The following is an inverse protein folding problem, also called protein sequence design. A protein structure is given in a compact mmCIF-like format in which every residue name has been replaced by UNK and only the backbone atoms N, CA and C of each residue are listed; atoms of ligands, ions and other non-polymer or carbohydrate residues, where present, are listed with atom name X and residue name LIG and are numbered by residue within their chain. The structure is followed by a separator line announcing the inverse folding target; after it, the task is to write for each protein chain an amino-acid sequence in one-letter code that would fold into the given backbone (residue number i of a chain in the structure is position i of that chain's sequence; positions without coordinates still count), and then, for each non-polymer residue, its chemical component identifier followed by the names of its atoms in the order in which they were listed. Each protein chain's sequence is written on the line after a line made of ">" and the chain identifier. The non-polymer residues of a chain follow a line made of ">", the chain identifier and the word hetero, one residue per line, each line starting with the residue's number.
data_IF_274073353057
#
_entry.id   IF_274073353057
#
_cell.length_a   1.000
_cell.length_b   1.000
_cell.length_c   1.000
_cell.angle_alpha   90.00
_cell.angle_beta   90.00
_cell.angle_gamma   90.00
#
_symmetry.space_group_name_H-M   'P 1'
#
loop_
_entity.id
_entity.type
_entity.pdbx_description
1 polymer ?
#
# COMPACT_ATOMS: atom_id res chain seq x y z
N UNK A 1 14.59 -49.89 -1.53
CA UNK A 1 13.88 -48.82 -0.22
C UNK A 1 14.88 -47.73 -0.10
N UNK A 2 15.98 -47.43 0.64
CA UNK A 2 16.37 -46.27 0.79
C UNK A 2 16.54 -45.01 -0.49
N UNK A 3 16.50 -45.52 -1.65
CA UNK A 3 16.30 -44.43 -2.91
C UNK A 3 14.83 -44.03 -2.58
N UNK A 4 13.57 -44.58 -2.41
CA UNK A 4 12.04 -44.23 -2.48
C UNK A 4 11.71 -43.57 -1.18
N UNK A 5 13.03 -43.98 -0.05
CA UNK A 5 13.33 -42.63 1.31
C UNK A 5 13.65 -41.26 0.68
N UNK A 6 14.60 -41.39 -0.02
CA UNK A 6 15.01 -40.11 -0.19
C UNK A 6 14.17 -39.10 -1.39
N UNK A 7 13.69 -39.66 -2.32
CA UNK A 7 12.42 -38.87 -3.23
C UNK A 7 11.54 -38.74 -2.04
N UNK A 8 11.58 -39.17 -1.38
CA UNK A 8 10.19 -38.61 -0.98
C UNK A 8 10.74 -37.65 -0.02
N UNK A 9 11.45 -37.77 0.75
CA UNK A 9 12.60 -36.17 1.64
C UNK A 9 12.89 -35.38 0.47
N UNK A 10 13.18 -35.46 0.06
CA UNK A 10 13.18 -34.27 -1.46
C UNK A 10 11.82 -33.76 -1.66
N UNK A 11 10.98 -34.41 -1.83
CA UNK A 11 9.36 -33.59 -2.45
C UNK A 11 9.00 -33.03 -1.47
N UNK A 12 9.16 -33.82 0.08
CA UNK A 12 8.62 -33.06 1.22
C UNK A 12 9.45 -31.73 1.52
N UNK A 13 10.50 -31.52 1.25
CA UNK A 13 11.93 -30.36 1.70
C UNK A 13 11.47 -29.19 0.59
N UNK A 14 10.97 -29.19 -0.79
CA UNK A 14 10.93 -28.86 -1.88
C UNK A 14 9.68 -28.23 -1.77
N UNK A 15 8.38 -28.81 -1.32
CA UNK A 15 7.29 -28.32 -0.95
C UNK A 15 6.64 -27.48 0.39
N UNK A 16 8.03 -27.58 1.10
CA UNK A 16 7.63 -27.27 2.20
C UNK A 16 8.62 -25.60 2.03
N UNK A 17 9.76 -25.31 1.33
CA UNK A 17 10.34 -24.63 0.48
C UNK A 17 9.83 -23.46 -0.06
N UNK A 18 8.66 -24.03 -0.73
CA UNK A 18 8.05 -23.29 -1.74
C UNK A 18 6.69 -22.66 -0.06
N UNK A 19 6.31 -23.37 0.44
CA UNK A 19 4.99 -22.80 1.72
C UNK A 19 5.75 -21.45 2.34
N UNK A 20 7.16 -21.72 2.56
CA UNK A 20 7.87 -20.77 3.22
C UNK A 20 8.43 -19.56 2.98
N UNK A 21 8.39 -19.77 1.43
CA UNK A 21 8.80 -18.15 0.71
C UNK A 21 8.22 -17.36 0.67
N UNK A 22 6.85 -17.65 0.55
CA UNK A 22 5.76 -17.15 0.01
C UNK A 22 5.32 -15.93 1.42
N UNK A 23 5.56 -16.17 2.65
CA UNK A 23 5.13 -15.76 3.99
C UNK A 23 6.64 -14.84 4.23
N UNK A 24 7.72 -15.02 4.35
CA UNK A 24 9.00 -14.62 4.57
C UNK A 24 9.42 -13.54 3.42
N UNK A 25 8.71 -13.53 2.07
CA UNK A 25 8.55 -12.19 0.84
C UNK A 25 7.99 -11.00 1.14
N UNK A 26 6.58 -11.57 1.69
CA UNK A 26 5.75 -10.70 2.31
C UNK A 26 6.07 -9.59 3.46
N UNK A 27 7.05 -10.42 4.53
CA UNK A 27 7.58 -9.33 6.07
C UNK A 27 8.66 -8.98 5.37
N UNK A 28 9.18 -9.10 4.44
CA UNK A 28 10.26 -8.32 3.94
C UNK A 28 10.12 -7.23 3.42
N UNK A 29 9.09 -6.71 2.42
CA UNK A 29 9.04 -5.88 1.77
C UNK A 29 8.35 -4.44 2.88
N UNK A 30 9.19 -3.32 2.42
CA UNK A 30 9.11 -2.19 3.43
C UNK A 30 8.04 -1.88 3.04
N UNK A 31 6.93 -1.09 4.37
CA UNK A 31 6.10 -0.75 4.62
C UNK A 31 6.12 0.78 4.52
N UNK A 32 5.23 1.20 3.50
CA UNK A 32 5.16 2.26 2.70
C UNK A 32 3.99 3.16 3.53
N UNK A 33 3.72 4.34 3.92
CA UNK A 33 2.49 4.99 4.17
C UNK A 33 1.66 5.95 2.85
N UNK A 34 0.30 5.63 2.07
CA UNK A 34 -0.05 5.94 1.12
C UNK A 34 -1.60 5.90 0.93
N UNK A 35 -1.92 6.43 0.04
CA UNK A 35 -3.67 7.13 0.17
C UNK A 35 -4.14 5.75 -1.42
N UNK A 36 -5.56 5.39 -1.14
CA UNK A 36 -6.25 4.60 -2.11
C UNK A 36 -7.27 4.87 -2.65
N UNK A 37 -7.74 5.34 -3.94
CA UNK A 37 -8.66 5.94 -4.10
C UNK A 37 -9.61 4.73 -4.52
N UNK A 38 -10.79 4.65 -3.93
CA UNK A 38 -12.34 3.55 -4.35
C UNK A 38 -12.26 3.41 -6.08
N UNK A 39 -12.56 2.44 -6.96
CA UNK A 39 -12.60 2.48 -8.11
C UNK A 39 -13.71 3.23 -8.79
N UNK A 40 -14.88 4.28 -7.80
CA UNK A 40 -16.07 5.23 -7.79
C UNK A 40 -15.35 6.64 -7.84
N UNK A 41 -13.90 6.30 -7.08
CA UNK A 41 -13.46 7.98 -6.85
C UNK A 41 -14.49 8.60 -5.56
N UNK A 42 -15.12 7.82 -5.04
CA UNK A 42 -15.76 8.59 -3.93
C UNK A 42 -15.04 8.17 -2.13
N UNK A 43 -13.88 7.50 -2.48
CA UNK A 43 -13.56 7.26 -0.84
C UNK A 43 -11.75 6.98 -0.89
N UNK A 44 -11.35 7.95 -0.26
CA UNK A 44 -10.14 7.69 -0.41
C UNK A 44 -9.60 6.64 1.05
N UNK A 45 -8.54 5.81 0.82
CA UNK A 45 -8.27 5.02 1.91
C UNK A 45 -6.82 5.25 2.35
N UNK A 46 -6.15 5.17 3.62
CA UNK A 46 -5.15 5.71 4.46
C UNK A 46 -4.46 4.13 5.02
N UNK A 47 -3.69 3.60 3.89
CA UNK A 47 -3.05 2.45 4.74
C UNK A 47 -1.48 2.47 4.75
N UNK A 48 -0.83 1.53 5.76
CA UNK A 48 0.18 1.89 6.12
C UNK A 48 1.04 -0.15 5.88
N UNK A 49 1.08 -0.04 5.42
CA UNK A 49 0.80 -1.57 4.69
C UNK A 49 2.64 -1.46 3.09
N UNK A 50 2.78 -2.91 2.87
CA UNK A 50 3.62 -3.28 1.72
C UNK A 50 2.41 -3.59 0.67
N UNK A 51 1.67 -3.65 0.55
CA UNK A 51 1.02 -3.79 -0.21
C UNK A 51 0.26 -2.47 -1.55
N UNK A 52 0.68 -1.72 -1.91
CA UNK A 52 0.45 -0.76 -1.95
C UNK A 52 0.65 -0.65 -3.89
N UNK A 53 1.56 -1.55 -4.41
CA UNK A 53 2.06 -2.09 -5.76
C UNK A 53 0.93 -3.16 -5.81
N UNK A 54 -0.06 -3.70 -5.22
CA UNK A 54 -0.90 -4.73 -5.30
C UNK A 54 -2.08 -4.10 -5.74
N UNK A 55 -2.77 -2.93 -4.88
CA UNK A 55 -3.51 -2.38 -5.06
C UNK A 55 -4.11 -1.79 -6.51
N UNK A 56 -5.11 -2.03 -6.50
CA UNK A 56 -5.95 -1.64 -8.28
C UNK A 56 -6.15 -0.08 -7.89
N UNK A 57 -6.24 1.08 -9.49
CA UNK A 57 -6.62 1.97 -8.97
C UNK A 57 -5.71 2.86 -8.58
N UNK A 58 -6.01 4.32 -8.77
CA UNK A 58 -5.03 5.44 -8.08
C UNK A 58 -4.58 5.41 -6.76
N UNK A 59 -3.43 5.30 -6.87
CA UNK A 59 -2.73 5.56 -5.29
C UNK A 59 -1.47 6.50 -5.37
N UNK A 60 -1.53 7.22 -4.41
CA UNK A 60 -0.24 8.28 -3.66
C UNK A 60 0.41 8.09 -2.98
N UNK A 61 1.76 8.26 -2.88
CA UNK A 61 2.02 8.15 -1.77
C UNK A 61 1.93 9.04 -0.63
N UNK A 62 1.70 8.82 0.56
CA UNK A 62 1.50 9.81 1.86
C UNK A 62 2.32 11.05 1.93
N UNK A 63 3.71 11.12 1.34
CA UNK A 63 4.03 11.93 1.02
C UNK A 63 4.89 13.11 -0.09
N UNK A 64 3.57 12.06 -1.12
CA UNK A 64 3.61 12.49 -2.44
C UNK A 64 3.01 14.02 -2.74
N UNK A 65 3.63 14.62 -3.60
CA UNK A 65 2.91 16.14 -3.28
C UNK A 65 2.83 16.23 -4.90
N UNK A 66 1.62 17.12 -5.10
CA UNK A 66 1.11 18.12 -6.64
C UNK A 66 1.78 19.97 -6.19
N UNK A 67 2.62 20.36 -7.54
CA UNK A 67 2.54 21.79 -7.31
C UNK A 67 1.58 22.52 -8.18
N UNK A 68 0.55 23.11 -7.28
CA UNK A 68 -0.80 24.05 -8.09
C UNK A 68 0.23 25.56 -8.07
N UNK A 69 0.24 25.81 -9.47
CA UNK A 69 0.09 27.41 -9.98
C UNK A 69 -0.25 28.11 -9.06
N UNK A 70 0.37 29.12 -8.22
CA UNK A 70 -0.19 30.16 -7.76
C UNK A 70 -0.11 29.67 -6.00
N UNK A 71 -0.97 28.49 -5.15
CA UNK A 71 -1.13 28.19 -4.57
C UNK A 71 0.03 26.98 -3.73
N UNK A 72 1.08 26.74 -4.30
CA UNK A 72 2.14 25.90 -3.84
C UNK A 72 1.97 24.56 -4.24
N UNK A 73 2.51 23.81 -2.69
CA UNK A 73 2.47 22.34 -2.82
C UNK A 73 1.70 21.68 -2.08
N UNK A 74 1.08 20.75 -2.17
CA UNK A 74 -0.43 20.07 -1.06
C UNK A 74 0.11 18.39 -1.98
N UNK A 75 -0.53 17.51 -1.29
CA UNK A 75 -0.83 16.47 -0.84
C UNK A 75 -1.14 15.67 -2.77
N UNK A 76 -0.61 14.77 -3.53
CA UNK A 76 -1.29 14.51 -4.63
C UNK A 76 -2.61 13.66 -4.68
N UNK A 77 -2.98 13.17 -3.63
CA UNK A 77 -4.25 12.86 -3.45
C UNK A 77 -5.02 13.75 -2.76
N UNK A 78 -5.26 15.44 -2.36
CA UNK A 78 -5.48 16.31 -2.10
C UNK A 78 -6.39 17.24 -3.02
N UNK A 79 -8.11 17.28 -3.02
CA UNK A 79 -8.27 18.40 -3.52
C UNK A 79 -7.76 19.63 -3.66
N UNK A 80 -7.33 20.73 -4.22
CA UNK A 80 -7.23 22.17 -4.34
C UNK A 80 -7.85 23.12 -4.81
N UNK A 81 -7.93 24.33 -4.87
CA UNK A 81 -9.04 25.95 -5.14
C UNK A 81 -8.66 25.51 -6.42
N UNK A 82 -8.08 25.61 -7.28
CA UNK A 82 -7.73 25.21 -8.67
C UNK A 82 -8.00 23.66 -9.62
N UNK A 83 -7.88 22.58 -8.94
CA UNK A 83 -7.59 21.31 -8.93
C UNK A 83 -8.77 20.66 -7.67
N UNK A 84 -10.24 20.95 -7.88
CA UNK A 84 -11.24 20.69 -6.23
C UNK A 84 -11.55 19.61 -7.01
N UNK A 85 -11.72 18.50 -5.76
CA UNK A 85 -11.89 17.73 -5.63
C UNK A 85 -13.61 17.38 -5.24
N UNK A 86 -14.71 17.00 -6.09
CA UNK A 86 -15.59 17.20 -5.96
C UNK A 86 -16.71 16.27 -5.79
N UNK A 87 -15.64 15.05 -5.79
CA UNK A 87 -16.31 12.95 -6.08
C UNK A 87 -16.32 12.71 -4.40
N UNK A 88 -14.68 12.84 -4.23
CA UNK A 88 -14.29 12.25 -2.87
C UNK A 88 -15.19 12.30 -1.37
N UNK A 89 -16.33 11.53 -1.21
CA UNK A 89 -17.13 12.09 -0.18
C UNK A 89 -16.96 11.76 1.38
N UNK A 90 -15.85 10.39 1.46
CA UNK A 90 -15.45 9.64 2.49
C UNK A 90 -14.26 9.06 2.71
N UNK A 91 -14.06 9.62 3.91
CA UNK A 91 -12.28 8.95 4.14
C UNK A 91 -12.09 7.74 5.02
N UNK A 92 -11.62 7.07 5.07
CA UNK A 92 -10.66 5.44 5.86
C UNK A 92 -9.68 5.73 6.10
N UNK A 93 -9.95 5.18 7.43
CA UNK A 93 -8.11 4.74 8.14
C UNK A 93 -8.19 3.35 7.80
N UNK A 94 -7.10 2.30 7.37
CA UNK A 94 -7.12 1.53 7.70
C UNK A 94 -6.48 1.06 9.03
N UNK A 95 -7.39 -0.03 9.43
CA UNK A 95 -5.83 -1.10 10.70
C UNK A 95 -4.75 -0.67 10.71
N UNK A 96 -3.77 -0.72 9.83
CA UNK A 96 -2.33 -0.74 9.86
C UNK A 96 -2.34 1.19 9.81
N UNK A 97 -2.55 1.74 9.31
CA UNK A 97 -2.06 3.12 9.25
C UNK A 97 -1.88 4.11 10.71
N UNK A 98 -3.01 3.01 11.84
CA UNK A 98 -2.31 3.14 13.22
C UNK A 98 -1.06 3.37 13.75
N UNK A 99 0.02 3.28 13.20
CA UNK A 99 1.33 3.17 12.82
C UNK A 99 2.17 4.08 12.99
N UNK A 100 1.62 4.31 11.59
CA UNK A 100 2.20 5.89 10.67
C UNK A 100 2.32 6.69 11.70
N UNK A 101 3.77 7.63 11.44
CA UNK A 101 3.52 8.68 12.29
C UNK A 101 4.24 9.59 11.17
N UNK A 102 3.31 10.29 10.60
CA UNK A 102 3.38 11.78 9.52
C UNK A 102 4.17 12.84 10.64
N UNK A 103 5.37 13.19 9.26
CA UNK A 103 6.33 14.23 9.79
C UNK A 103 5.55 15.91 9.63
N UNK A 104 4.43 15.62 8.72
CA UNK A 104 3.45 16.95 8.64
C UNK A 104 2.05 16.17 7.93
N UNK A 105 1.41 17.16 8.86
CA UNK A 105 0.02 17.20 7.85
C UNK A 105 -0.22 18.24 7.41
N UNK A 106 0.57 19.32 6.69
CA UNK A 106 0.33 20.30 5.95
C UNK A 106 -0.33 19.78 4.94
N UNK A 107 -1.94 20.77 4.92
CA UNK A 107 -2.82 20.66 3.52
C UNK A 107 -3.28 19.15 3.80
N UNK A 108 -3.10 18.14 4.57
CA UNK A 108 -4.13 17.50 4.40
C UNK A 108 -5.77 17.84 4.79
#
# INVERSE_FOLDING_TARGET
>A
MIHYLRYCCAMFLALFGFLLATPLSAQAQTREAYVSQSADETTLTFYYDALRATRTGTTWGIEETKSVIFDGTFPGWAGTSLEVDTTTTRVVFDASFRDFRPTTTAKW
#
